data_IF_836988108507
#
_entry.id   IF_836988108507
#
_cell.length_a   1.000
_cell.length_b   1.000
_cell.length_c   1.000
_cell.angle_alpha   90.00
_cell.angle_beta   90.00
_cell.angle_gamma   90.00
#
_symmetry.space_group_name_H-M   'P 1'
#
loop_
_entity.id
_entity.type
_entity.pdbx_description
1 polymer ?
#
# COMPACT_ATOMS: atom_id res chain seq x y z
N UNK A 1 -17.21 -32.89 -19.52
CA UNK A 1 -17.34 -31.09 -18.53
C UNK A 1 -17.32 -29.81 -19.90
N UNK A 2 -18.03 -29.69 -20.48
CA UNK A 2 -17.66 -28.35 -21.48
C UNK A 2 -18.33 -27.29 -21.46
N UNK A 3 -17.24 -26.46 -20.53
CA UNK A 3 -17.03 -25.04 -19.93
C UNK A 3 -17.56 -24.12 -21.16
N UNK A 4 -18.87 -23.84 -20.48
CA UNK A 4 -19.03 -22.22 -21.90
C UNK A 4 -18.74 -21.27 -21.85
N UNK A 5 -18.57 -20.00 -22.62
CA UNK A 5 -18.06 -19.14 -22.65
C UNK A 5 -18.51 -18.07 -21.41
N UNK A 6 -19.83 -18.36 -21.29
CA UNK A 6 -20.72 -17.77 -19.87
C UNK A 6 -19.54 -18.03 -18.39
N UNK A 7 -19.17 -19.21 -18.19
CA UNK A 7 -18.41 -20.00 -17.68
C UNK A 7 -16.80 -18.88 -17.15
N UNK A 8 -16.23 -18.88 -18.86
CA UNK A 8 -15.34 -17.70 -18.80
C UNK A 8 -15.14 -16.35 -18.53
N UNK A 9 -16.52 -15.73 -18.85
CA UNK A 9 -16.77 -14.70 -18.54
C UNK A 9 -17.37 -14.54 -16.78
N UNK A 10 -17.70 -15.42 -15.87
CA UNK A 10 -17.76 -15.13 -14.50
C UNK A 10 -16.52 -15.60 -13.89
N UNK A 11 -15.69 -16.57 -14.38
CA UNK A 11 -14.36 -16.88 -13.48
C UNK A 11 -12.95 -15.65 -13.32
N UNK A 12 -12.92 -15.03 -14.14
CA UNK A 12 -12.17 -14.14 -14.83
C UNK A 12 -12.64 -12.44 -14.52
N UNK A 13 -11.78 -11.62 -13.76
CA UNK A 13 -12.15 -10.05 -13.84
C UNK A 13 -11.45 -9.77 -14.83
N UNK A 14 -12.11 -8.63 -15.14
CA UNK A 14 -11.41 -7.54 -15.85
C UNK A 14 -10.31 -6.85 -15.78
N UNK A 15 -9.21 -6.54 -16.84
CA UNK A 15 -8.09 -6.41 -16.45
C UNK A 15 -8.42 -4.71 -16.14
N UNK A 16 -7.63 -4.45 -14.96
CA UNK A 16 -7.93 -2.92 -13.70
C UNK A 16 -6.85 -2.66 -15.38
N UNK A 17 -7.56 -0.59 -15.52
CA UNK A 17 -6.52 0.04 -16.48
C UNK A 17 -5.50 0.78 -15.87
N UNK A 18 -5.21 0.44 -14.34
CA UNK A 18 -4.30 1.03 -13.54
C UNK A 18 -3.13 0.04 -14.05
N UNK A 19 -3.49 -1.21 -14.02
CA UNK A 19 -2.76 -2.50 -14.22
C UNK A 19 -2.38 -2.95 -12.60
N UNK A 20 -3.40 -2.57 -11.46
CA UNK A 20 -3.25 -2.80 -9.80
C UNK A 20 -3.58 -4.73 -9.46
N UNK A 21 -4.29 -5.03 -10.63
CA UNK A 21 -4.95 -6.60 -10.73
C UNK A 21 -3.60 -7.72 -12.15
N UNK A 22 -3.12 -6.96 -12.43
CA UNK A 22 -2.36 -7.62 -13.57
C UNK A 22 -1.46 -8.81 -13.65
N UNK A 23 -0.40 -8.98 -12.63
CA UNK A 23 -0.02 -9.85 -12.14
C UNK A 23 -1.37 -11.66 -11.99
N UNK A 24 -2.34 -11.23 -11.45
CA UNK A 24 -3.33 -12.45 -10.92
C UNK A 24 -3.95 -12.23 -12.20
N UNK A 25 -4.36 -11.60 -13.26
CA UNK A 25 -4.86 -11.36 -14.21
C UNK A 25 -4.58 -12.05 -15.32
N UNK A 26 -3.07 -12.09 -15.12
CA UNK A 26 -2.53 -12.67 -16.46
C UNK A 26 -2.18 -13.92 -16.24
N UNK A 27 -2.15 -14.61 -14.77
CA UNK A 27 -2.05 -15.71 -14.78
C UNK A 27 -3.42 -16.43 -14.70
N UNK A 28 -4.44 -15.96 -14.47
CA UNK A 28 -6.00 -16.18 -15.01
C UNK A 28 -6.17 -16.68 -15.95
N UNK A 29 -5.93 -15.67 -16.51
CA UNK A 29 -6.70 -15.39 -18.03
C UNK A 29 -5.49 -16.61 -18.86
N UNK A 30 -3.88 -16.99 -18.53
CA UNK A 30 -3.34 -17.65 -19.11
C UNK A 30 -4.09 -19.12 -19.01
N UNK A 31 -4.44 -19.69 -17.88
CA UNK A 31 -4.98 -20.82 -17.20
C UNK A 31 -6.43 -20.90 -18.10
N UNK A 32 -7.31 -20.17 -18.43
CA UNK A 32 -8.51 -20.28 -18.87
C UNK A 32 -8.55 -20.19 -20.44
N UNK A 33 -7.44 -19.60 -20.83
CA UNK A 33 -7.38 -19.34 -22.10
C UNK A 33 -7.00 -21.00 -22.74
N UNK A 34 -5.51 -21.56 -21.80
CA UNK A 34 -5.49 -22.74 -22.07
C UNK A 34 -6.16 -24.00 -21.86
N UNK A 35 -7.62 -23.77 -21.45
CA UNK A 35 -8.69 -24.38 -21.23
C UNK A 35 -9.50 -24.54 -22.43
N UNK A 36 -9.52 -23.86 -23.07
CA UNK A 36 -9.87 -23.13 -24.75
C UNK A 36 -9.36 -23.56 -25.66
N UNK A 37 -7.99 -24.21 -25.61
CA UNK A 37 -6.75 -24.71 -26.72
C UNK A 37 -6.72 -23.13 -27.41
N UNK A 38 -7.13 -22.29 -27.32
CA UNK A 38 -6.33 -21.28 -27.95
C UNK A 38 -4.76 -20.03 -27.61
N UNK A 39 -4.29 -21.05 -26.50
CA UNK A 39 -3.34 -20.20 -25.98
C UNK A 39 -2.10 -20.07 -26.85
N UNK A 40 -2.19 -21.21 -28.22
CA UNK A 40 -0.94 -20.72 -29.08
C UNK A 40 -0.95 -19.90 -30.04
N UNK A 41 -2.08 -19.18 -30.09
CA UNK A 41 -2.16 -17.72 -30.66
C UNK A 41 -1.89 -16.68 -29.80
N UNK A 42 -2.23 -17.00 -28.28
CA UNK A 42 -1.26 -15.50 -27.54
C UNK A 42 0.45 -15.72 -27.70
N UNK A 43 0.99 -16.78 -27.51
CA UNK A 43 2.07 -17.18 -27.64
C UNK A 43 2.88 -16.98 -28.57
N UNK A 44 2.21 -16.81 -30.14
CA UNK A 44 3.07 -17.23 -31.30
C UNK A 44 3.11 -18.11 -31.44
N UNK A 45 3.25 -19.22 -30.70
CA UNK A 45 3.73 -20.66 -31.54
C UNK A 45 3.06 -21.34 -32.70
N UNK A 46 1.99 -20.97 -32.72
CA UNK A 46 0.97 -21.40 -33.85
C UNK A 46 0.58 -19.70 -35.25
N UNK A 47 1.97 -19.95 -35.63
CA UNK A 47 2.20 -18.69 -37.16
C UNK A 47 0.39 -18.86 -37.58
N UNK A 48 0.43 -17.79 -38.52
CA UNK A 48 -0.68 -18.06 -39.59
C UNK A 48 0.09 -19.44 -40.67
N UNK A 49 -0.80 -20.15 -41.27
CA UNK A 49 -0.55 -20.94 -42.14
C UNK A 49 -0.50 -20.22 -43.64
N UNK A 50 0.36 -20.27 -44.73
CA UNK A 50 0.85 -19.37 -45.71
C UNK A 50 0.56 -20.90 -46.87
N UNK A 51 -0.32 -20.83 -48.09
CA UNK A 51 -0.23 -21.99 -49.38
C UNK A 51 1.32 -21.67 -49.52
N UNK A 52 1.65 -22.72 -50.52
CA UNK A 52 3.08 -22.88 -51.26
C UNK A 52 2.99 -22.10 -52.08
N UNK A 53 1.53 -21.87 -53.52
CA UNK A 53 1.46 -21.25 -53.93
C UNK A 53 0.01 -20.55 -53.97
N UNK A 54 0.24 -18.95 -53.55
CA UNK A 54 -0.63 -18.28 -53.08
C UNK A 54 -1.55 -18.43 -54.72
N UNK A 55 -1.63 -18.40 -55.44
CA UNK A 55 -2.34 -18.72 -56.52
C UNK A 55 -3.09 -19.59 -56.82
N UNK A 56 -2.58 -20.59 -56.28
CA UNK A 56 -3.63 -22.55 -56.38
C UNK A 56 -3.43 -22.82 -54.81
N UNK A 57 -4.26 -22.49 -54.15
CA UNK A 57 -4.10 -22.89 -52.65
C UNK A 57 -5.02 -24.32 -52.60
N UNK A 58 -4.08 -25.27 -52.39
CA UNK A 58 -5.17 -26.63 -52.13
C UNK A 58 -5.84 -26.72 -51.16
N UNK A 59 -7.29 -27.84 -51.29
CA UNK A 59 -8.18 -27.98 -50.34
C UNK A 59 -7.80 -27.82 -48.65
N UNK A 60 -6.56 -28.97 -48.66
CA UNK A 60 -5.64 -28.79 -47.20
C UNK A 60 -5.71 -27.55 -46.33
N UNK A 61 -4.71 -27.25 -47.43
CA UNK A 61 -4.18 -25.27 -46.89
C UNK A 61 -5.55 -24.60 -46.74
N UNK A 62 -6.41 -24.65 -47.43
CA UNK A 62 -7.32 -23.48 -47.28
C UNK A 62 -8.29 -24.43 -46.16
N UNK A 63 -7.97 -25.33 -45.80
CA UNK A 63 -8.83 -25.77 -44.55
C UNK A 63 -7.82 -25.63 -43.63
N UNK A 64 -6.60 -25.80 -43.67
CA UNK A 64 -5.81 -25.35 -42.44
C UNK A 64 -6.04 -23.67 -41.98
N UNK A 65 -5.89 -22.78 -43.29
CA UNK A 65 -5.91 -21.45 -42.77
C UNK A 65 -7.19 -21.24 -42.11
N UNK A 66 -8.25 -21.88 -42.15
CA UNK A 66 -9.68 -21.65 -41.82
C UNK A 66 -10.00 -22.11 -40.14
N UNK A 67 -9.30 -23.03 -40.10
CA UNK A 67 -9.13 -23.81 -38.62
C UNK A 67 -8.23 -22.79 -37.83
N UNK A 68 -7.28 -22.51 -38.38
CA UNK A 68 -6.67 -21.17 -38.14
C UNK A 68 -7.28 -20.09 -37.33
N UNK A 69 -8.19 -19.57 -38.62
CA UNK A 69 -8.82 -18.29 -38.51
C UNK A 69 -9.75 -18.41 -37.57
N UNK A 70 -10.47 -19.33 -37.08
CA UNK A 70 -11.69 -19.83 -35.91
C UNK A 70 -10.67 -19.65 -34.53
N UNK A 71 -9.63 -20.32 -34.31
CA UNK A 71 -8.97 -20.19 -33.10
C UNK A 71 -8.11 -18.96 -33.11
N UNK A 72 -7.80 -18.56 -33.88
CA UNK A 72 -7.97 -16.35 -33.70
C UNK A 72 -8.74 -15.60 -33.62
N UNK A 73 -10.08 -15.70 -34.36
CA UNK A 73 -11.02 -15.02 -34.00
C UNK A 73 -11.99 -15.85 -32.21
N UNK A 74 -11.44 -16.90 -31.92
CA UNK A 74 -11.86 -17.15 -31.03
C UNK A 74 -10.87 -16.62 -29.77
N UNK A 75 -9.54 -16.75 -29.76
CA UNK A 75 -8.27 -15.92 -28.74
C UNK A 75 -8.85 -14.29 -28.96
N UNK A 76 -8.93 -13.28 -29.93
CA UNK A 76 -9.23 -12.31 -30.13
C UNK A 76 -10.83 -12.37 -28.77
N UNK A 77 -11.87 -12.88 -29.41
CA UNK A 77 -12.78 -13.05 -28.67
C UNK A 77 -12.64 -13.03 -27.24
N UNK A 78 -12.20 -13.89 -26.66
CA UNK A 78 -11.80 -14.09 -25.43
C UNK A 78 -11.13 -12.69 -24.67
N UNK A 79 -9.57 -12.51 -25.50
CA UNK A 79 -9.25 -11.35 -24.87
C UNK A 79 -10.09 -9.88 -25.08
N UNK A 80 -10.95 -10.07 -25.65
CA UNK A 80 -11.94 -8.35 -26.03
C UNK A 80 -13.07 -8.57 -24.70
N UNK A 81 -13.57 -9.71 -24.21
CA UNK A 81 -14.17 -9.89 -23.40
C UNK A 81 -13.41 -9.09 -21.75
N UNK A 82 -12.06 -9.38 -21.86
CA UNK A 82 -11.69 -9.00 -20.74
C UNK A 82 -10.79 -7.84 -20.63
N UNK A 83 -10.64 -7.27 -21.56
CA UNK A 83 -9.99 -5.62 -21.76
C UNK A 83 -10.88 -5.23 -21.30
N UNK A 84 -10.69 -3.45 -20.93
CA UNK A 84 -11.29 -2.43 -20.68
C UNK A 84 -10.76 -1.79 -22.22
N UNK A 85 -11.98 -0.94 -22.76
CA UNK A 85 -12.38 -0.50 -24.32
C UNK A 85 -11.27 0.03 -24.50
N UNK A 86 -11.24 0.83 -23.93
CA UNK A 86 -9.60 1.91 -23.96
C UNK A 86 -8.31 0.97 -24.34
N UNK A 87 -7.77 0.02 -23.53
CA UNK A 87 -7.17 -0.70 -23.67
C UNK A 87 -7.03 -1.49 -25.11
N UNK A 88 -8.54 -2.10 -25.59
CA UNK A 88 -8.38 -2.85 -26.59
C UNK A 88 -8.69 -1.97 -28.06
N UNK A 89 -8.73 -0.60 -27.95
CA UNK A 89 -9.18 0.35 -28.91
C UNK A 89 -7.40 0.53 -29.14
N UNK A 90 -6.93 0.75 -28.33
CA UNK A 90 -5.12 1.19 -28.39
C UNK A 90 -4.59 0.25 -29.07
N UNK A 91 -4.96 -1.31 -28.66
CA UNK A 91 -4.11 -1.94 -29.33
C UNK A 91 -4.68 -2.63 -30.68
N UNK A 92 -5.97 -3.02 -30.60
CA UNK A 92 -6.54 -3.83 -31.80
C UNK A 92 -6.14 -3.88 -33.37
N UNK A 93 -5.29 -2.76 -33.57
CA UNK A 93 -4.58 -2.27 -34.68
C UNK A 93 -3.37 -3.14 -34.81
N UNK A 94 -2.97 -3.57 -34.16
CA UNK A 94 -1.52 -4.45 -34.56
C UNK A 94 -1.62 -5.73 -35.04
N UNK A 95 -2.95 -6.30 -35.35
CA UNK A 95 -2.96 -7.87 -36.40
C UNK A 95 -3.23 -8.65 -35.77
N UNK A 96 -2.12 -9.59 -35.64
CA UNK A 96 -2.50 -11.05 -34.43
C UNK A 96 -3.08 -10.74 -33.14
N UNK A 97 -3.75 -11.53 -32.69
CA UNK A 97 -3.86 -12.11 -31.13
C UNK A 97 -2.65 -11.85 -30.50
N UNK A 98 -1.53 -12.39 -31.04
CA UNK A 98 -0.05 -12.47 -29.99
C UNK A 98 0.54 -11.10 -30.46
N UNK A 99 0.46 -10.48 -31.44
CA UNK A 99 0.99 -9.23 -31.45
C UNK A 99 -0.28 -7.73 -30.54
N UNK A 100 -1.03 -8.17 -29.99
CA UNK A 100 -1.98 -7.33 -29.56
C UNK A 100 -1.60 -7.98 -28.00
N UNK A 101 -1.46 -9.18 -27.47
CA UNK A 101 -1.13 -9.97 -26.34
C UNK A 101 0.19 -9.47 -25.66
N UNK A 102 1.18 -9.41 -26.98
CA UNK A 102 2.64 -9.42 -26.85
C UNK A 102 2.35 -7.13 -26.11
N UNK A 103 1.88 -7.00 -26.59
CA UNK A 103 1.55 -5.19 -26.68
C UNK A 103 1.04 -5.03 -25.14
N UNK A 104 0.17 -5.73 -24.63
CA UNK A 104 -0.73 -5.56 -23.33
C UNK A 104 0.16 -6.13 -22.34
N UNK A 105 0.93 -7.44 -22.61
CA UNK A 105 1.85 -7.86 -21.80
C UNK A 105 3.00 -6.83 -21.24
N UNK A 106 3.44 -6.07 -22.04
CA UNK A 106 4.45 -5.10 -22.15
C UNK A 106 3.77 -4.09 -20.99
N UNK A 107 2.95 -3.39 -21.73
CA UNK A 107 2.11 -2.04 -21.13
C UNK A 107 2.03 -2.29 -19.57
N UNK A 108 0.88 -3.69 -19.61
CA UNK A 108 0.73 -3.68 -17.84
C UNK A 108 1.41 -4.25 -17.43
N UNK A 109 2.61 -4.79 -17.69
CA UNK A 109 4.19 -5.27 -16.75
C UNK A 109 4.75 -4.13 -16.37
N UNK A 110 5.03 -2.88 -17.25
CA UNK A 110 5.39 -1.46 -17.40
C UNK A 110 4.87 -0.71 -15.83
N UNK A 111 3.37 -1.12 -16.03
CA UNK A 111 2.41 -0.30 -15.27
C UNK A 111 2.39 -0.49 -14.14
N UNK A 112 2.30 -2.02 -13.72
CA UNK A 112 2.26 -2.85 -12.57
C UNK A 112 3.55 -2.16 -11.91
N UNK A 113 4.62 -2.39 -12.50
CA UNK A 113 5.67 -2.22 -12.00
C UNK A 113 6.10 -0.79 -11.06
N UNK A 114 5.46 0.07 -11.73
CA UNK A 114 5.51 1.68 -11.42
C UNK A 114 4.27 1.59 -10.06
N UNK A 115 3.40 0.97 -10.84
CA UNK A 115 2.38 1.26 -9.97
C UNK A 115 2.70 0.90 -8.15
N UNK A 116 3.46 -0.31 -8.62
CA UNK A 116 3.86 -1.01 -7.02
C UNK A 116 5.07 -0.27 -6.11
N UNK A 117 6.16 0.33 -7.38
CA UNK A 117 7.29 1.19 -7.06
C UNK A 117 6.28 2.82 -5.91
N UNK A 118 5.51 3.24 -6.71
CA UNK A 118 4.66 4.52 -6.63
C UNK A 118 4.57 4.40 -5.10
N UNK A 119 3.55 3.09 -4.88
CA UNK A 119 2.60 2.56 -3.76
C UNK A 119 3.66 2.35 -2.32
N UNK A 120 4.82 1.97 -2.94
CA UNK A 120 6.01 1.77 -1.76
C UNK A 120 6.30 3.00 -1.56
N UNK A 121 6.38 3.81 -2.19
CA UNK A 121 7.14 5.47 -2.02
C UNK A 121 5.80 6.34 -1.69
N UNK A 122 4.94 6.03 -1.98
CA UNK A 122 3.63 7.01 -1.28
C UNK A 122 3.54 6.68 0.29
N UNK A 123 3.76 5.45 0.65
CA UNK A 123 3.32 4.73 1.67
C UNK A 123 4.97 4.68 2.93
N UNK A 124 5.78 4.89 2.52
CA UNK A 124 7.22 5.16 3.21
C UNK A 124 7.13 7.08 3.14
N UNK A 125 6.87 7.65 2.60
CA UNK A 125 6.53 8.92 2.49
C UNK A 125 5.65 9.26 3.38
N UNK A 126 4.92 8.30 3.95
CA UNK A 126 3.33 9.55 4.70
C UNK A 126 4.05 9.63 5.77
N UNK A 127 3.54 10.93 6.19
CA UNK A 127 3.72 12.18 7.63
C UNK A 127 2.38 12.29 8.23
N UNK A 128 2.23 12.65 9.24
CA UNK A 128 1.39 12.86 10.34
C UNK A 128 1.00 14.86 9.59
N UNK A 129 -0.27 14.60 9.66
CA UNK A 129 -0.96 15.73 9.68
C UNK A 129 -1.02 16.60 10.80
N UNK A 130 -0.58 18.05 10.94
CA UNK A 130 -0.65 18.51 11.96
C UNK A 130 -2.21 19.04 12.47
N UNK A 131 -2.27 18.92 13.73
CA UNK A 131 -4.10 19.50 14.22
C UNK A 131 -4.74 18.33 13.82
N UNK A 132 -4.49 17.38 13.05
CA UNK A 132 -5.39 15.80 12.80
C UNK A 132 -5.43 15.09 14.18
N UNK A 133 -6.77 14.55 14.11
CA UNK A 133 -6.41 13.58 15.36
C UNK A 133 -5.72 12.19 14.79
N UNK A 134 -4.98 11.60 16.00
CA UNK A 134 -4.08 10.55 15.90
C UNK A 134 -4.44 9.38 15.45
N UNK A 135 -5.53 9.09 16.24
CA UNK A 135 -6.76 7.69 15.44
C UNK A 135 -6.23 7.59 14.25
N UNK A 136 -7.51 9.09 13.66
CA UNK A 136 -7.88 8.76 12.04
C UNK A 136 -6.33 8.63 11.26
N UNK A 137 -5.51 9.28 11.56
CA UNK A 137 -4.35 9.32 11.12
C UNK A 137 -3.59 7.70 11.04
N UNK A 138 -3.49 7.09 11.77
CA UNK A 138 -3.31 5.66 11.84
C UNK A 138 -4.10 5.13 11.21
N UNK A 139 -5.71 4.86 11.01
CA UNK A 139 -6.19 4.07 10.37
C UNK A 139 -5.95 4.63 8.70
N UNK A 140 -5.57 6.13 8.43
CA UNK A 140 -4.80 6.58 6.90
C UNK A 140 -3.68 5.00 6.73
N UNK A 141 -2.92 5.24 7.74
CA UNK A 141 -1.76 4.21 7.89
C UNK A 141 -2.31 2.84 7.43
N UNK A 142 -2.98 2.25 8.24
CA UNK A 142 -3.39 0.81 7.50
C UNK A 142 -3.83 0.34 6.50
N UNK A 143 -5.10 1.51 6.00
CA UNK A 143 -5.46 1.77 5.16
C UNK A 143 -4.23 1.59 3.97
N UNK A 144 -3.41 2.60 3.39
CA UNK A 144 -2.46 2.50 2.68
C UNK A 144 -1.67 1.21 3.20
N UNK A 145 -1.61 0.61 4.13
CA UNK A 145 -1.22 -0.87 4.35
C UNK A 145 -1.52 -1.75 3.47
N UNK A 146 -2.67 -1.99 3.65
CA UNK A 146 -3.30 -3.10 3.00
C UNK A 146 -3.45 -2.67 1.15
N UNK A 147 -3.62 -1.24 1.04
CA UNK A 147 -3.43 -1.49 -0.52
C UNK A 147 -1.81 -1.59 -1.17
N UNK A 148 -1.16 -1.77 -0.45
CA UNK A 148 0.43 -2.51 -0.29
C UNK A 148 0.17 -4.06 -0.83
N UNK A 149 -0.61 -4.55 0.06
CA UNK A 149 -0.98 -5.95 0.12
C UNK A 149 -1.37 -6.06 -0.87
N UNK A 150 -2.89 -5.82 -1.31
CA UNK A 150 -3.60 -5.79 -2.23
C UNK A 150 -3.00 -5.53 -3.51
N UNK A 151 -1.76 -5.00 -3.61
CA UNK A 151 -0.60 -4.74 -5.05
C UNK A 151 0.33 -5.74 -5.06
N UNK A 152 0.23 -6.65 -4.21
CA UNK A 152 1.54 -7.73 -3.51
C UNK A 152 2.94 -6.97 -3.54
N UNK A 153 2.48 -5.85 -2.84
CA UNK A 153 4.11 -5.14 -2.48
C UNK A 153 4.31 -5.45 -1.07
N UNK A 154 5.56 -6.29 -0.47
CA UNK A 154 5.54 -6.75 0.51
C UNK A 154 6.53 -5.39 1.30
N UNK A 155 6.33 -5.22 2.70
CA UNK A 155 7.01 -4.31 3.04
C UNK A 155 7.85 -5.13 4.33
N UNK A 156 9.01 -4.86 4.94
CA UNK A 156 9.28 -5.43 6.15
C UNK A 156 9.14 -5.30 7.26
N UNK A 157 8.80 -5.83 8.20
CA UNK A 157 8.29 -5.44 9.61
C UNK A 157 9.23 -4.18 9.97
N UNK A 158 10.56 -4.15 9.54
CA UNK A 158 11.45 -3.17 10.06
C UNK A 158 10.89 -2.10 9.27
N UNK A 159 10.64 -1.62 7.92
CA UNK A 159 10.19 -0.56 7.40
C UNK A 159 8.97 0.01 8.01
N UNK A 160 8.13 -1.34 8.20
CA UNK A 160 6.93 -0.24 8.98
C UNK A 160 7.05 -0.08 9.77
N UNK A 161 7.91 -0.41 10.93
CA UNK A 161 8.01 0.52 12.11
C UNK A 161 8.83 1.30 12.25
N UNK A 162 9.79 1.45 11.23
CA UNK A 162 10.47 2.80 10.72
C UNK A 162 9.21 3.69 10.33
N UNK A 163 8.76 3.46 9.58
CA UNK A 163 7.51 4.74 9.26
C UNK A 163 6.82 4.74 10.29
N UNK A 164 6.51 4.27 11.22
CA UNK A 164 5.30 4.82 12.21
C UNK A 164 6.51 5.90 12.75
N UNK A 165 7.83 5.41 13.91
CA UNK A 165 8.53 6.21 13.99
C UNK A 165 8.69 7.54 13.50
N UNK A 166 8.76 7.60 11.81
CA UNK A 166 9.03 8.53 11.24
C UNK A 166 7.20 9.46 11.02
N UNK A 167 6.62 8.61 11.12
CA UNK A 167 4.98 9.01 10.73
C UNK A 167 4.52 10.46 12.12
N UNK A 168 4.97 9.44 13.18
CA UNK A 168 4.08 10.50 14.68
C UNK A 168 5.18 11.66 14.56
N UNK A 169 3.78 12.40 15.07
CA UNK A 169 4.50 14.20 16.03
C UNK A 169 6.25 13.78 16.53
N UNK A 170 7.15 14.82 16.54
CA UNK A 170 8.02 14.53 17.16
C UNK A 170 8.48 14.17 18.42
N UNK A 171 7.26 14.90 19.20
CA UNK A 171 7.71 14.01 20.66
C UNK A 171 7.09 12.79 20.78
N UNK A 172 6.53 12.21 20.20
CA UNK A 172 5.94 10.73 20.13
C UNK A 172 7.41 10.08 19.37
N UNK A 173 7.59 10.57 18.46
CA UNK A 173 8.91 9.87 18.02
C UNK A 173 9.62 9.38 18.95
N UNK A 174 10.43 10.51 19.25
CA UNK A 174 11.29 10.32 20.56
C UNK A 174 10.60 9.47 21.50
N UNK A 175 9.92 9.29 22.01
CA UNK A 175 9.14 8.19 23.39
C UNK A 175 8.83 6.83 22.63
N UNK A 176 8.70 6.63 21.55
CA UNK A 176 8.73 5.42 20.99
C UNK A 176 10.10 4.56 20.44
N UNK A 177 10.61 5.85 20.20
CA UNK A 177 12.66 5.40 19.57
C UNK A 177 12.71 5.11 21.12
N UNK A 178 12.90 5.63 22.00
CA UNK A 178 13.47 5.34 23.45
C UNK A 178 12.90 4.13 24.01
N UNK A 179 11.59 3.58 23.95
CA UNK A 179 11.07 2.57 24.40
C UNK A 179 11.38 1.03 23.62
N UNK A 180 12.10 1.86 22.16
CA UNK A 180 11.99 0.44 21.10
C UNK A 180 13.48 0.01 21.41
N UNK A 181 14.35 1.03 21.96
CA UNK A 181 15.94 1.07 22.67
C UNK A 181 15.75 0.14 23.40
N UNK A 182 14.65 1.07 24.26
CA UNK A 182 14.89 0.20 25.99
C UNK A 182 14.60 -1.48 25.69
N UNK A 183 13.43 -1.69 25.06
CA UNK A 183 13.18 -3.14 24.49
C UNK A 183 13.70 -4.11 24.16
N UNK A 184 14.97 -3.39 22.84
CA UNK A 184 16.11 -3.97 22.59
C UNK A 184 16.93 -4.56 23.49
N UNK A 185 17.15 -3.59 24.43
CA UNK A 185 18.20 -3.57 25.44
C UNK A 185 17.60 -5.04 26.12
N UNK A 186 16.75 -4.95 26.51
CA UNK A 186 16.13 -5.92 27.57
C UNK A 186 15.89 -7.36 26.73
N UNK A 187 15.39 -7.28 25.92
CA UNK A 187 15.86 -8.89 24.78
C UNK A 187 16.98 -8.89 24.87
N UNK A 188 17.83 -8.42 24.18
CA UNK A 188 19.59 -8.70 24.33
C UNK A 188 19.82 -9.40 25.64
N UNK A 189 19.83 -8.58 26.60
CA UNK A 189 19.84 -9.00 28.31
C UNK A 189 19.47 -10.57 28.63
N UNK A 190 17.71 -10.66 28.23
CA UNK A 190 17.34 -12.16 28.61
C UNK A 190 17.98 -12.92 27.72
N UNK A 191 18.06 -13.24 26.67
CA UNK A 191 19.10 -13.66 25.64
C UNK A 191 20.53 -13.95 26.40
N UNK A 192 20.77 -13.02 26.63
CA UNK A 192 22.43 -13.81 27.07
C UNK A 192 21.83 -13.80 28.71
N UNK A 193 21.23 -13.89 29.77
CA UNK A 193 20.66 -14.62 30.43
C UNK A 193 20.39 -15.87 30.75
N UNK A 194 19.61 -16.51 29.59
CA UNK A 194 19.13 -17.86 28.88
C UNK A 194 20.40 -18.86 28.27
N UNK A 195 21.48 -17.78 28.17
CA UNK A 195 22.76 -18.88 27.47
C UNK A 195 23.95 -18.95 28.33
N UNK A 196 23.50 -18.90 29.85
CA UNK A 196 24.30 -19.17 30.35
C UNK A 196 24.06 -20.22 31.58
N UNK A 197 23.14 -20.76 31.55
CA UNK A 197 22.18 -22.19 32.11
C UNK A 197 23.55 -22.92 31.30
N UNK A 198 24.18 -23.48 32.37
CA UNK A 198 25.20 -25.41 31.71
C UNK A 198 24.52 -26.65 31.09
N UNK A 199 24.00 -26.15 29.70
CA UNK A 199 23.69 -27.55 29.49
C UNK A 199 24.48 -27.20 27.73
N UNK A 200 25.24 -27.95 27.18
CA UNK A 200 25.35 -27.95 25.94
C UNK A 200 26.74 -26.80 25.43
N UNK A 201 27.80 -27.76 25.06
CA UNK A 201 28.69 -26.44 24.59
C UNK A 201 28.49 -26.83 23.36
N UNK A 202 28.83 -25.49 22.34
CA UNK A 202 29.59 -25.49 21.20
C UNK A 202 28.86 -25.77 20.14
N UNK A 203 28.42 -24.49 19.23
CA UNK A 203 29.25 -24.72 17.59
C UNK A 203 28.56 -23.01 17.60
N UNK A 204 29.90 -22.74 17.39
CA UNK A 204 30.41 -21.19 17.09
C UNK A 204 29.82 -21.13 15.78
N UNK A 205 29.30 -20.11 15.07
CA UNK A 205 29.17 -19.16 13.81
C UNK A 205 28.49 -17.49 14.46
N UNK A 206 29.75 -17.09 14.33
CA UNK A 206 29.41 -15.36 14.17
C UNK A 206 29.31 -14.98 12.83
N UNK A 207 28.84 -14.06 12.42
CA UNK A 207 28.39 -13.84 10.92
C UNK A 207 27.43 -14.89 10.38
N UNK A 208 26.28 -14.65 10.23
CA UNK A 208 25.72 -14.15 8.92
C UNK A 208 24.27 -14.09 8.71
N UNK A 209 24.50 -12.68 8.05
CA UNK A 209 23.68 -12.23 7.21
C UNK A 209 22.67 -11.28 8.12
N UNK A 210 22.73 -9.70 7.65
CA UNK A 210 21.72 -8.59 7.66
C UNK A 210 20.56 -8.55 7.18
N UNK A 211 19.61 -9.61 7.06
CA UNK A 211 18.63 -10.14 6.94
C UNK A 211 17.34 -10.55 7.46
N UNK A 212 16.57 -9.74 7.79
CA UNK A 212 15.52 -9.84 8.84
C UNK A 212 15.24 -9.60 9.94
N UNK A 213 16.23 -8.84 10.22
CA UNK A 213 15.78 -7.74 12.26
C UNK A 213 14.41 -7.91 12.73
N UNK A 214 13.91 -8.89 12.58
CA UNK A 214 12.09 -8.69 13.08
C UNK A 214 12.32 -7.12 14.50
N UNK A 215 11.79 -6.17 14.34
CA UNK A 215 11.79 -5.22 15.01
C UNK A 215 10.95 -5.95 16.72
N UNK A 216 11.86 -5.63 17.89
CA UNK A 216 10.89 -5.76 18.66
C UNK A 216 10.01 -5.55 19.20
N UNK A 217 9.63 -4.43 18.63
CA UNK A 217 8.19 -3.81 18.97
C UNK A 217 7.61 -3.70 17.26
N UNK A 218 6.76 -4.77 16.81
CA UNK A 218 5.86 -3.90 15.89
C UNK A 218 5.37 -3.17 15.61
N UNK A 219 4.95 -2.39 14.32
CA UNK A 219 4.20 -1.64 13.71
C UNK A 219 2.77 -1.00 14.54
N UNK A 220 2.00 -1.95 14.86
CA UNK A 220 0.71 -2.20 15.37
C UNK A 220 0.91 -1.76 16.78
N UNK A 221 1.98 -2.66 17.53
CA UNK A 221 2.45 -2.06 18.83
C UNK A 221 2.78 -0.53 19.09
N UNK A 222 3.53 -0.52 18.01
CA UNK A 222 4.78 0.89 17.94
C UNK A 222 3.08 2.23 18.05
N UNK A 223 1.93 2.12 17.26
CA UNK A 223 0.92 2.68 16.93
C UNK A 223 0.08 2.98 18.29
N UNK A 224 0.12 1.77 18.89
CA UNK A 224 -0.58 1.41 20.58
C UNK A 224 -0.01 2.37 21.28
N UNK A 225 0.90 2.29 21.34
CA UNK A 225 2.22 2.90 22.53
C UNK A 225 2.13 4.43 22.25
N UNK A 226 2.20 5.01 20.95
CA UNK A 226 1.85 6.04 20.38
C UNK A 226 0.76 6.67 20.73
N UNK A 227 -0.50 5.97 20.74
CA UNK A 227 -1.78 6.60 21.14
C UNK A 227 -2.44 6.94 22.84
N UNK A 228 -1.65 5.65 23.51
CA UNK A 228 -1.71 5.70 24.69
C UNK A 228 -0.85 7.25 24.95
N UNK A 229 0.08 7.17 24.67
CA UNK A 229 0.70 8.69 25.47
C UNK A 229 0.62 10.09 24.22
N UNK A 230 -0.55 9.59 23.53
CA UNK A 230 -0.49 11.25 22.82
C UNK A 230 -2.38 11.46 23.92
N UNK A 231 -3.26 10.26 23.96
CA UNK A 231 -3.90 10.50 25.02
C UNK A 231 -3.72 11.40 26.02
N UNK A 232 -2.64 10.71 26.82
CA UNK A 232 -2.13 10.62 28.26
C UNK A 232 -2.13 12.36 28.00
N UNK A 233 -1.33 12.77 26.98
CA UNK A 233 -1.13 14.56 26.95
C UNK A 233 -2.07 15.12 26.30
N UNK A 234 -2.79 14.45 25.75
CA UNK A 234 -4.54 15.62 25.85
C UNK A 234 -5.20 15.89 26.66
N UNK A 235 -5.13 15.04 27.84
CA UNK A 235 -5.89 14.85 29.45
C UNK A 235 -5.38 15.86 30.07
N UNK A 236 -3.73 16.18 30.22
CA UNK A 236 -3.30 17.37 30.48
C UNK A 236 -3.06 18.19 30.19
N UNK A 237 -3.45 18.33 28.93
CA UNK A 237 -4.03 20.13 28.43
C UNK A 237 -5.14 20.57 29.01
N UNK A 238 -5.96 19.01 28.83
CA UNK A 238 -7.39 19.89 29.42
C UNK A 238 -6.88 19.74 30.79
N UNK A 239 -6.12 19.75 32.00
CA UNK A 239 -6.31 20.00 33.28
C UNK A 239 -5.60 21.28 32.96
N UNK A 240 -5.13 21.98 32.15
CA UNK A 240 -4.18 23.00 32.75
C UNK A 240 -4.97 24.04 32.56
N UNK A 241 -6.15 23.66 31.55
CA UNK A 241 -7.53 25.13 31.44
C UNK A 241 -8.04 25.03 32.07
N UNK A 242 -8.65 24.07 32.91
CA UNK A 242 -9.97 24.07 34.60
C UNK A 242 -9.45 24.48 35.67
N UNK A 243 -8.12 24.94 35.47
CA UNK A 243 -7.22 25.42 37.38
C UNK A 243 -7.30 27.31 37.35
N UNK A 244 -7.88 27.76 36.03
CA UNK A 244 -7.49 29.27 36.29
C UNK A 244 -9.49 29.98 35.96
N UNK A 245 -10.35 29.53 36.77
CA UNK A 245 -11.35 29.87 37.47
C UNK A 245 -10.70 30.70 38.85
N UNK A 246 -10.15 31.92 38.65
CA UNK A 246 -9.50 33.07 39.55
C UNK A 246 -11.14 32.86 40.89
N UNK A 247 -10.63 32.30 42.09
CA UNK A 247 -11.40 32.30 43.29
C UNK A 247 -10.91 33.68 43.53
N UNK A 248 -11.78 35.19 43.13
CA UNK A 248 -11.25 36.48 43.78
C UNK A 248 -11.94 36.37 45.36
N UNK A 249 -11.04 36.36 45.90
CA UNK A 249 -11.15 36.82 47.76
C UNK A 249 -11.91 37.87 47.19
N UNK A 250 -12.94 38.61 48.12
CA UNK A 250 -13.64 40.23 48.31
C UNK A 250 -13.25 40.00 49.63
N UNK A 251 -12.66 40.66 50.29
CA UNK A 251 -11.66 41.02 51.63
C UNK A 251 -11.49 42.84 51.52
N UNK A 252 -12.46 43.72 51.70
CA UNK A 252 -12.17 44.95 52.44
C UNK A 252 -13.31 46.18 51.87
N UNK A 253 -13.72 46.03 53.00
CA UNK A 253 -14.14 46.85 54.00
C UNK A 253 -14.52 48.70 53.66
N UNK A 254 -15.62 48.80 54.59
CA UNK A 254 -16.33 50.62 54.13
C UNK A 254 -15.80 50.72 55.22
N UNK A 255 -14.65 52.18 54.52
CA UNK A 255 -15.42 53.36 55.21
C UNK A 255 -14.92 54.62 54.65
N UNK A 256 -15.55 55.55 54.95
CA UNK A 256 -15.44 57.67 54.73
C UNK A 256 -15.48 57.97 55.96
N UNK A 257 -14.48 58.50 56.04
CA UNK A 257 -15.46 59.89 56.00
C UNK A 257 -14.21 61.39 55.28
N UNK A 258 -14.61 62.05 54.40
CA UNK A 258 -14.54 63.71 55.03
C UNK A 258 -13.11 64.02 54.78
N UNK A 259 -13.37 64.91 53.78
CA UNK A 259 -13.09 66.93 53.35
C UNK A 259 -11.54 67.12 52.96
N UNK A 260 -11.61 68.11 52.26
CA UNK A 260 -10.82 68.29 51.46
C UNK A 260 -10.79 69.33 50.24
N UNK A 261 -10.96 70.99 50.85
CA UNK A 261 -11.22 72.06 49.54
C UNK A 261 -10.18 72.65 49.06
N UNK A 262 -9.88 72.29 47.40
CA UNK A 262 -8.73 72.92 46.92
C UNK A 262 -9.29 73.17 45.32
N UNK A 263 -8.62 74.56 44.99
CA UNK A 263 -9.42 74.97 43.87
C UNK A 263 -8.69 75.49 42.76
N UNK A 264 -8.63 75.22 41.63
CA UNK A 264 -7.63 76.36 40.49
C UNK A 264 -7.71 75.53 39.47
N UNK A 265 -7.98 75.38 37.85
CA UNK A 265 -8.25 77.15 37.39
C UNK A 265 -7.05 76.10 36.67
N UNK A 266 -7.48 76.65 34.94
CA UNK A 266 -6.15 76.38 33.90
C UNK A 266 -6.98 75.33 32.64
N UNK A 267 -7.50 75.38 31.33
CA UNK A 267 -7.69 76.29 30.38
C UNK A 267 -6.14 76.58 29.81
N UNK A 268 -5.05 76.19 28.87
CA UNK A 268 -5.67 76.12 27.38
C UNK A 268 -5.12 75.00 26.65
N UNK A 269 -5.10 74.51 25.40
CA UNK A 269 -5.74 75.06 24.61
C UNK A 269 -5.63 74.19 23.67
#
# INVERSE_FOLDING_TARGET
MSTTISDFSAALDKLDPTGKNWLTFQRRFTIAVRQKDAWSHFDGSTPHPAPADPAKPTKDENAAIATWEKTENLALYLLSQKLPDVTFTKHHRKGTTAAIWAAIVKEFTDKSILLRANLRTSFLNLRYKSGVDLHSEFDRVRVAYEELLNADVDISDAEYASLIINFVPSELSTFISQLSATAKLTARMQALSTAQSPAAVSSGSSSTVLSSEKPVLDAETLMELALEEWLRRQEDKGKGKAKDTGVAASVLSSEKPKKGKGKGKGKEK
#
